data_IF_544925320056
#
_entry.id   IF_544925320056
#
_cell.length_a   1.000
_cell.length_b   1.000
_cell.length_c   1.000
_cell.angle_alpha   90.00
_cell.angle_beta   90.00
_cell.angle_gamma   90.00
#
_symmetry.space_group_name_H-M   'P 1'
#
loop_
_entity.id
_entity.type
_entity.pdbx_description
1 polymer ?
#
# COMPACT_ATOMS: atom_id res chain seq x y z
N UNK A 1 13.87 16.18 27.26
CA UNK A 1 14.42 15.56 26.74
C UNK A 1 13.09 14.09 26.64
N UNK A 2 13.32 13.75 24.98
CA UNK A 2 12.48 12.72 25.00
C UNK A 2 13.35 11.85 25.08
N UNK A 3 12.62 10.50 26.16
CA UNK A 3 13.60 8.99 26.02
C UNK A 3 13.40 8.76 24.30
N UNK A 4 14.42 8.14 23.55
CA UNK A 4 14.37 7.65 22.58
C UNK A 4 13.70 6.00 22.95
N UNK A 5 12.46 6.00 21.92
CA UNK A 5 12.10 4.87 21.35
C UNK A 5 12.66 3.92 20.82
N UNK A 6 12.90 2.32 21.27
CA UNK A 6 13.86 1.33 20.49
C UNK A 6 12.01 0.49 19.91
N UNK A 7 12.74 -0.20 18.35
CA UNK A 7 11.82 -0.95 17.97
C UNK A 7 11.45 -1.85 18.52
N UNK A 8 12.56 -2.73 19.24
CA UNK A 8 12.06 -3.88 20.27
C UNK A 8 11.34 -3.51 21.54
N UNK A 9 11.10 -2.38 21.65
CA UNK A 9 10.26 -1.88 23.32
C UNK A 9 8.93 -2.31 22.77
N UNK A 10 8.46 -2.16 21.18
CA UNK A 10 6.90 -2.49 20.53
C UNK A 10 6.75 -3.15 19.40
N UNK A 11 7.56 -3.88 20.02
CA UNK A 11 7.64 -5.43 18.74
C UNK A 11 6.26 -6.55 19.37
N UNK A 12 5.01 -6.47 19.38
CA UNK A 12 3.99 -7.32 19.33
C UNK A 12 4.80 -8.63 18.60
N UNK A 13 3.96 -10.12 19.60
CA UNK A 13 4.11 -10.70 18.99
C UNK A 13 2.69 -11.09 18.16
N UNK A 14 2.76 -11.90 16.40
CA UNK A 14 1.97 -11.82 15.51
C UNK A 14 0.42 -12.60 16.21
N UNK A 15 -0.86 -11.43 16.23
CA UNK A 15 -1.64 -12.13 16.92
C UNK A 15 -2.11 -13.57 15.91
N UNK A 16 -2.62 -14.14 16.77
CA UNK A 16 -3.30 -15.96 16.59
C UNK A 16 -4.64 -15.22 15.70
N UNK A 17 -4.71 -16.11 14.31
CA UNK A 17 -5.76 -15.50 13.84
C UNK A 17 -7.10 -15.89 14.53
N UNK A 18 -8.50 -14.93 14.04
CA UNK A 18 -9.54 -15.31 14.61
C UNK A 18 -11.08 -14.72 13.63
N UNK A 19 -12.26 -15.25 14.52
CA UNK A 19 -13.28 -14.66 13.38
C UNK A 19 -13.50 -14.86 11.80
N UNK A 20 -12.83 -13.42 11.06
CA UNK A 20 -13.18 -13.49 9.87
C UNK A 20 -11.88 -12.97 9.16
N UNK A 21 -10.64 -13.41 9.69
CA UNK A 21 -9.52 -13.50 9.47
C UNK A 21 -9.46 -14.53 8.19
N UNK A 22 -8.47 -13.76 7.50
CA UNK A 22 -7.82 -14.60 6.08
C UNK A 22 -6.39 -14.79 5.99
N UNK A 23 -6.22 -15.76 5.49
CA UNK A 23 -4.60 -16.35 5.25
C UNK A 23 -4.42 -16.09 3.61
N UNK A 24 -3.61 -15.51 3.04
CA UNK A 24 -3.24 -15.56 1.60
C UNK A 24 -1.55 -14.58 1.51
N UNK A 25 -1.23 -15.40 0.66
CA UNK A 25 0.09 -14.92 0.03
C UNK A 25 0.03 -13.94 -1.05
N UNK A 26 0.97 -13.15 -1.42
CA UNK A 26 1.19 -12.24 -2.59
C UNK A 26 1.88 -13.31 -3.53
N UNK A 27 2.10 -13.32 -4.35
CA UNK A 27 2.88 -13.13 -5.98
C UNK A 27 2.66 -12.31 -6.74
N UNK A 28 4.29 -11.95 -7.74
CA UNK A 28 3.95 -10.95 -8.74
C UNK A 28 3.93 -9.51 -8.53
N UNK A 29 4.80 -9.25 -7.39
CA UNK A 29 4.64 -7.99 -6.74
C UNK A 29 5.97 -7.23 -7.61
N UNK A 30 4.63 -6.06 -8.45
CA UNK A 30 5.54 -5.03 -9.13
C UNK A 30 5.23 -3.62 -8.84
N UNK A 31 5.82 -2.32 -8.59
CA UNK A 31 5.23 -1.20 -8.05
C UNK A 31 6.06 -0.54 -9.47
N UNK A 32 4.87 0.41 -10.21
CA UNK A 32 4.53 0.87 -11.57
C UNK A 32 4.47 2.37 -11.06
N UNK A 33 5.39 3.09 -11.47
CA UNK A 33 5.37 4.93 -10.76
C UNK A 33 5.52 5.79 -12.14
N UNK A 34 4.30 6.33 -12.40
CA UNK A 34 3.96 7.05 -13.31
C UNK A 34 4.33 8.88 -12.95
N UNK A 35 4.97 9.24 -13.53
CA UNK A 35 4.74 10.27 -13.63
C UNK A 35 3.65 11.61 -14.61
N UNK A 36 2.82 12.01 -13.54
CA UNK A 36 1.87 13.04 -14.51
C UNK A 36 1.86 14.11 -13.53
N UNK A 37 0.83 15.29 -14.60
CA UNK A 37 0.64 16.53 -14.37
C UNK A 37 -0.05 17.07 -13.15
N UNK A 38 1.07 17.64 -12.34
CA UNK A 38 1.18 17.59 -10.83
C UNK A 38 -0.35 18.44 -11.04
N UNK A 39 -1.57 19.32 -11.69
CA UNK A 39 -2.00 19.87 -11.77
C UNK A 39 -3.60 19.11 -11.58
N UNK A 40 -3.56 17.64 -11.86
CA UNK A 40 -4.59 16.38 -11.93
C UNK A 40 -4.97 15.85 -10.57
N UNK A 41 -4.02 16.65 -9.51
CA UNK A 41 -4.08 15.83 -8.37
C UNK A 41 -4.88 17.47 -7.25
N UNK A 42 -4.91 18.57 -8.57
CA UNK A 42 -5.65 19.43 -7.44
C UNK A 42 -6.72 19.46 -7.00
N UNK A 43 -7.26 19.76 -5.99
CA UNK A 43 -8.55 19.24 -4.67
C UNK A 43 -8.59 17.83 -4.10
N UNK A 44 -7.45 16.63 -4.85
CA UNK A 44 -7.85 15.38 -4.64
C UNK A 44 -6.95 14.98 -3.11
N UNK A 45 -6.44 15.84 -2.22
CA UNK A 45 -5.70 15.46 -1.13
C UNK A 45 -6.15 16.54 -0.47
N UNK A 46 -6.27 16.40 1.10
CA UNK A 46 -6.03 17.06 2.05
C UNK A 46 -5.32 17.91 2.08
N UNK A 47 -5.51 19.26 2.98
CA UNK A 47 -5.05 21.10 3.04
C UNK A 47 -3.66 19.71 3.81
N UNK A 48 -3.36 19.11 4.86
CA UNK A 48 -2.68 18.55 5.63
C UNK A 48 -1.09 17.71 4.93
N UNK A 49 -1.35 17.08 3.50
CA UNK A 49 -0.89 16.15 2.76
C UNK A 49 -0.57 17.32 1.67
N UNK A 50 0.98 16.91 1.26
CA UNK A 50 1.52 17.47 0.33
C UNK A 50 2.02 16.44 -0.81
N UNK A 51 2.00 16.79 -2.04
CA UNK A 51 2.26 16.25 -3.53
C UNK A 51 3.75 16.20 -3.00
N UNK A 52 4.16 15.10 -3.30
CA UNK A 52 5.70 14.54 -4.00
C UNK A 52 5.42 14.86 -5.35
N UNK A 53 6.63 15.70 -5.73
CA UNK A 53 6.66 16.13 -6.87
C UNK A 53 8.39 16.08 -7.46
N UNK A 54 8.40 15.53 -8.85
CA UNK A 54 9.65 16.07 -9.38
C UNK A 54 9.04 16.74 -10.62
N UNK A 55 10.89 17.33 -11.18
CA UNK A 55 11.05 18.48 -12.53
C UNK A 55 11.00 17.13 -13.60
N UNK A 56 10.25 17.32 -14.39
CA UNK A 56 10.90 16.68 -15.61
C UNK A 56 10.50 17.12 -17.04
N UNK A 57 11.42 17.34 -17.70
CA UNK A 57 11.35 18.63 -19.10
C UNK A 57 10.72 19.66 -18.38
N UNK A 58 11.06 20.28 -17.28
CA UNK A 58 10.87 22.04 -17.07
C UNK A 58 9.56 22.22 -16.29
N UNK A 59 8.48 20.83 -16.55
CA UNK A 59 7.08 21.11 -15.62
C UNK A 59 7.08 19.36 -14.37
N UNK A 60 6.55 20.59 -13.41
CA UNK A 60 6.30 19.31 -12.16
C UNK A 60 5.31 18.64 -12.40
N UNK A 61 5.85 17.46 -12.25
CA UNK A 61 5.11 15.92 -12.42
C UNK A 61 4.99 15.62 -10.60
N UNK A 62 3.41 15.42 -10.59
CA UNK A 62 3.46 14.07 -9.36
C UNK A 62 3.24 12.85 -9.60
N UNK A 63 3.86 12.29 -8.79
CA UNK A 63 4.15 11.08 -8.51
C UNK A 63 2.41 9.96 -7.83
N UNK A 64 2.36 8.80 -9.12
CA UNK A 64 1.27 7.89 -8.89
C UNK A 64 1.98 6.41 -9.42
N UNK A 65 2.02 5.86 -7.83
CA UNK A 65 2.11 4.32 -7.73
C UNK A 65 1.25 3.13 -8.01
N UNK A 66 1.18 2.82 -8.70
CA UNK A 66 0.22 1.77 -9.38
C UNK A 66 1.21 0.35 -8.69
N UNK A 67 0.26 -0.91 -7.77
CA UNK A 67 1.10 -1.92 -7.14
C UNK A 67 -0.23 -3.01 -7.46
N UNK A 68 0.26 -3.68 -8.82
CA UNK A 68 -0.09 -4.58 -8.95
C UNK A 68 0.34 -6.15 -8.24
N UNK A 69 -0.40 -7.18 -7.83
CA UNK A 69 0.00 -8.19 -7.31
C UNK A 69 -0.80 -9.42 -7.78
N UNK A 70 -0.68 -10.25 -7.04
CA UNK A 70 -1.63 -11.36 -6.96
C UNK A 70 -2.04 -11.90 -5.63
N UNK A 71 -3.14 -12.97 -5.38
CA UNK A 71 -3.57 -12.96 -4.21
C UNK A 71 -3.27 -14.24 -4.26
N UNK A 72 -3.03 -15.08 -3.74
CA UNK A 72 -3.25 -16.86 -4.15
C UNK A 72 -3.00 -17.40 -2.79
N UNK A 73 -3.97 -18.66 -2.89
CA UNK A 73 -4.71 -19.14 -1.52
C UNK A 73 -5.19 -18.60 -0.65
N UNK A 74 -5.95 -17.52 -1.02
CA UNK A 74 -7.02 -16.67 -0.21
C UNK A 74 -8.16 -17.45 0.32
N UNK A 75 -8.15 -17.88 1.35
CA UNK A 75 -8.86 -18.41 2.09
C UNK A 75 -9.60 -18.12 3.75
N UNK A 76 -10.03 -18.13 4.55
CA UNK A 76 -10.80 -18.42 5.92
C UNK A 76 -9.51 -18.94 6.53
N UNK A 77 -8.48 -17.78 7.82
CA UNK A 77 -7.46 -18.61 8.50
C UNK A 77 -7.97 -19.44 9.88
N UNK A 78 -9.41 -19.44 9.84
CA UNK A 78 -10.25 -19.63 10.93
C UNK A 78 -10.65 -21.29 10.86
N UNK A 79 -11.80 -21.00 9.70
CA UNK A 79 -12.49 -22.44 9.10
C UNK A 79 -12.35 -22.47 8.12
N UNK A 80 -12.99 -23.88 7.57
CA UNK A 80 -12.52 -24.46 6.32
C UNK A 80 -13.64 -23.15 5.14
N UNK A 81 -12.79 -22.99 4.38
CA UNK A 81 -13.63 -21.87 3.18
C UNK A 81 -12.77 -22.15 1.89
N UNK A 82 -13.54 -22.19 0.62
CA UNK A 82 -13.02 -21.87 -0.57
C UNK A 82 -11.81 -21.45 -0.82
N UNK A 83 -10.57 -21.66 -1.52
CA UNK A 83 -9.64 -20.99 -1.89
C UNK A 83 -9.58 -20.37 -3.09
N UNK A 84 -9.50 -19.27 -3.37
CA UNK A 84 -9.51 -18.29 -4.22
C UNK A 84 -7.82 -18.20 -4.80
N UNK A 85 -8.02 -17.38 -6.15
CA UNK A 85 -6.60 -16.74 -6.63
C UNK A 85 -7.55 -15.55 -7.46
N UNK A 86 -6.35 -14.26 -7.28
CA UNK A 86 -7.18 -13.09 -7.78
C UNK A 86 -6.59 -12.09 -7.77
N UNK A 87 -6.38 -11.30 -9.35
CA UNK A 87 -5.15 -10.14 -8.98
C UNK A 87 -5.95 -9.13 -8.81
N UNK A 88 -4.83 -8.52 -7.99
CA UNK A 88 -5.71 -6.98 -7.58
C UNK A 88 -4.56 -5.64 -7.70
N UNK A 89 -4.91 -5.25 -8.53
CA UNK A 89 -3.90 -3.52 -8.63
C UNK A 89 -4.76 -2.64 -7.09
N UNK A 90 -3.59 -2.24 -6.50
CA UNK A 90 -3.66 -1.29 -5.42
C UNK A 90 -3.13 0.00 -6.04
N UNK A 91 -3.83 1.26 -6.15
CA UNK A 91 -3.37 2.59 -6.10
C UNK A 91 -2.88 3.91 -5.12
N UNK A 92 -1.83 3.77 -5.09
CA UNK A 92 -0.77 4.60 -4.41
C UNK A 92 -0.19 5.94 -4.59
N UNK A 93 -1.03 7.06 -4.27
CA UNK A 93 -0.31 8.42 -4.46
C UNK A 93 1.24 8.80 -3.08
N UNK A 94 2.08 8.81 -4.20
CA UNK A 94 3.46 9.60 -3.23
C UNK A 94 2.74 10.90 -2.64
N UNK A 95 2.97 10.96 -1.09
CA UNK A 95 2.57 12.24 -0.50
C UNK A 95 3.38 12.57 0.53
#
# INVERSE_FOLDING_TARGET
MLTPLKFKDFLHPRPTPSGIDVDCKLKHFAIITYAIDAERFAGLFPSRFQLDSVIINGEQKGLLSVVPFIDVDFTSAVYPFPVFTMGQPTIEFIL
#
